data_IF_409225812267
#
_entry.id   IF_409225812267
#
_cell.length_a   1.000
_cell.length_b   1.000
_cell.length_c   1.000
_cell.angle_alpha   90.00
_cell.angle_beta   90.00
_cell.angle_gamma   90.00
#
_symmetry.space_group_name_H-M   'P 1'
#
loop_
_entity.id
_entity.type
_entity.pdbx_description
1 polymer ?
#
# COMPACT_ATOMS: atom_id res chain seq x y z
N UNK A 1 -16.13 -19.96 16.98
CA UNK A 1 -17.32 -19.10 16.20
C UNK A 1 -17.89 -18.32 16.85
N UNK A 2 -18.50 -18.96 17.98
CA UNK A 2 -20.03 -18.97 18.58
C UNK A 2 -19.43 -17.33 19.61
N UNK A 3 -17.74 -17.33 20.17
CA UNK A 3 -17.27 -16.30 20.92
C UNK A 3 -17.23 -14.83 20.29
N UNK A 4 -16.74 -14.86 19.33
CA UNK A 4 -16.75 -13.46 18.57
C UNK A 4 -18.12 -13.45 18.03
N UNK A 5 -19.31 -13.78 17.79
CA UNK A 5 -20.42 -13.42 17.30
C UNK A 5 -21.26 -12.64 18.59
N UNK A 6 -20.67 -12.98 19.98
CA UNK A 6 -21.17 -12.39 21.41
C UNK A 6 -20.66 -10.96 21.50
N UNK A 7 -19.15 -10.87 21.05
CA UNK A 7 -18.36 -9.63 20.84
C UNK A 7 -19.02 -8.88 20.35
N UNK A 8 -19.40 -9.11 18.98
CA UNK A 8 -19.61 -7.68 17.80
C UNK A 8 -21.35 -7.29 18.25
N UNK A 9 -22.16 -8.01 19.24
CA UNK A 9 -23.73 -8.04 19.36
C UNK A 9 -23.59 -6.71 20.88
N UNK A 10 -22.20 -6.86 22.09
CA UNK A 10 -21.95 -6.09 22.79
C UNK A 10 -21.00 -4.97 23.08
N UNK A 11 -20.42 -5.07 21.48
CA UNK A 11 -20.24 -3.85 20.52
C UNK A 11 -20.88 -2.28 21.10
N UNK A 12 -22.26 -2.27 20.24
CA UNK A 12 -22.97 -1.33 19.90
C UNK A 12 -23.41 -0.49 21.27
N UNK A 13 -23.55 -1.24 22.06
CA UNK A 13 -23.29 -0.50 23.24
C UNK A 13 -22.26 0.28 24.04
N UNK A 14 -21.04 -0.79 24.21
CA UNK A 14 -20.02 -0.15 24.72
C UNK A 14 -19.21 1.39 23.86
N UNK A 15 -19.24 0.86 22.42
CA UNK A 15 -18.56 1.56 21.45
C UNK A 15 -19.38 3.44 21.78
N UNK A 16 -21.07 3.11 22.13
CA UNK A 16 -21.54 4.01 22.63
C UNK A 16 -21.14 4.95 23.69
N UNK A 17 -20.47 4.06 24.76
CA UNK A 17 -20.09 4.75 25.67
C UNK A 17 -18.97 5.50 25.79
N UNK A 18 -18.12 4.81 25.02
CA UNK A 18 -16.60 5.08 24.66
C UNK A 18 -16.51 6.50 23.78
N UNK A 19 -17.69 6.68 22.76
CA UNK A 19 -17.45 7.85 21.86
C UNK A 19 -18.38 9.01 23.02
N UNK A 20 -18.71 9.10 24.15
CA UNK A 20 -18.82 10.10 25.40
C UNK A 20 -17.89 10.20 26.25
N UNK A 21 -16.66 9.96 26.20
CA UNK A 21 -15.89 10.09 26.85
C UNK A 21 -14.58 11.48 26.26
N UNK A 22 -14.39 12.51 26.91
CA UNK A 22 -13.95 13.48 27.18
C UNK A 22 -12.52 13.30 26.02
N UNK A 23 -12.52 14.19 24.95
CA UNK A 23 -11.51 14.30 24.09
C UNK A 23 -10.31 15.26 24.89
N UNK A 24 -9.00 14.61 24.96
CA UNK A 24 -8.11 15.49 25.43
C UNK A 24 -7.25 15.64 24.61
N UNK A 25 -6.62 16.64 23.93
CA UNK A 25 -5.26 16.79 22.97
C UNK A 25 -4.35 17.15 24.27
N UNK A 26 -3.49 15.93 23.67
CA UNK A 26 -2.08 16.03 24.73
C UNK A 26 -1.05 17.10 23.98
N UNK A 27 -0.66 17.78 24.99
CA UNK A 27 0.24 18.86 24.26
C UNK A 27 1.20 18.63 25.37
N UNK A 28 2.84 19.38 24.79
CA UNK A 28 4.00 18.94 25.78
C UNK A 28 3.85 19.98 27.43
N UNK A 29 2.83 20.79 27.40
CA UNK A 29 2.74 21.57 28.76
C UNK A 29 1.29 20.60 29.47
N UNK A 30 0.58 19.88 28.87
CA UNK A 30 -0.50 18.78 29.87
C UNK A 30 0.77 17.83 30.68
N UNK A 31 0.38 18.20 31.94
CA UNK A 31 0.61 16.60 32.97
C UNK A 31 -0.24 15.20 32.44
N UNK A 32 0.48 14.80 32.17
CA UNK A 32 0.11 13.14 32.16
C UNK A 32 -0.22 12.43 33.02
N UNK A 33 -2.00 12.49 33.28
CA UNK A 33 -2.23 11.28 34.66
C UNK A 33 -2.44 9.79 34.29
N UNK A 34 -2.95 9.21 35.25
CA UNK A 34 -3.15 8.03 34.56
C UNK A 34 -4.30 8.09 34.18
N UNK A 35 -5.37 8.79 33.94
CA UNK A 35 -6.93 9.11 34.35
C UNK A 35 -6.79 9.55 32.63
N UNK A 36 -5.55 9.95 32.16
CA UNK A 36 -5.98 10.57 30.89
C UNK A 36 -5.49 9.33 30.16
N UNK A 37 -4.73 8.51 30.54
CA UNK A 37 -3.85 7.39 29.63
C UNK A 37 -4.96 6.55 29.65
N UNK A 38 -5.85 5.87 31.09
CA UNK A 38 -6.64 5.02 30.54
C UNK A 38 -7.90 5.35 29.63
N UNK A 39 -8.47 6.90 29.77
CA UNK A 39 -9.40 7.16 28.50
C UNK A 39 -9.04 7.09 26.95
N UNK A 40 -7.21 7.45 27.04
CA UNK A 40 -7.01 7.20 25.50
C UNK A 40 -7.18 5.40 25.22
N UNK A 41 -6.15 4.76 26.27
CA UNK A 41 -6.38 3.89 25.62
C UNK A 41 -7.70 2.91 25.44
N UNK A 42 -8.65 2.92 26.35
CA UNK A 42 -10.07 3.00 26.12
C UNK A 42 -10.90 3.45 24.95
N UNK A 43 -10.43 4.40 24.48
CA UNK A 43 -10.79 4.95 23.09
C UNK A 43 -10.19 4.10 21.69
N UNK A 44 -8.82 4.31 21.80
CA UNK A 44 -8.19 3.63 20.68
C UNK A 44 -8.69 1.87 20.95
N UNK A 45 -8.47 1.46 22.24
CA UNK A 45 -9.63 -0.30 22.36
C UNK A 45 -10.87 0.10 21.59
N UNK A 46 -11.18 0.66 22.07
CA UNK A 46 -13.01 0.70 21.29
C UNK A 46 -12.52 1.11 20.03
N UNK A 47 -12.14 2.30 18.99
CA UNK A 47 -12.10 2.29 17.89
C UNK A 47 -11.18 1.20 17.18
N UNK A 48 -10.23 0.39 17.57
CA UNK A 48 -9.36 -0.40 17.30
C UNK A 48 -10.79 -1.96 17.10
N UNK A 49 -11.68 -1.77 17.87
CA UNK A 49 -12.37 -3.20 17.81
C UNK A 49 -13.29 -2.86 16.81
N UNK A 50 -13.96 -1.61 16.20
CA UNK A 50 -14.77 -1.93 15.61
C UNK A 50 -14.63 -1.61 14.10
N UNK A 51 -13.10 -2.25 13.83
CA UNK A 51 -12.10 -2.58 12.64
C UNK A 51 -11.96 -4.15 13.02
N UNK A 52 -12.35 -5.25 13.41
CA UNK A 52 -12.63 -6.27 13.82
C UNK A 52 -13.56 -6.91 12.84
N UNK A 53 -13.28 -8.11 11.69
CA UNK A 53 -13.98 -8.70 10.83
C UNK A 53 -15.03 -9.67 11.41
N UNK A 54 -16.13 -10.05 10.76
CA UNK A 54 -17.19 -10.87 11.44
C UNK A 54 -16.67 -12.29 12.00
N UNK A 55 -15.97 -12.98 11.45
CA UNK A 55 -14.98 -14.04 11.61
C UNK A 55 -13.68 -13.74 12.72
N UNK A 56 -13.56 -12.56 12.91
CA UNK A 56 -12.72 -12.14 14.34
C UNK A 56 -10.89 -11.99 13.50
N UNK A 57 -10.91 -11.97 12.48
CA UNK A 57 -9.12 -11.17 12.13
C UNK A 57 -9.88 -9.57 12.36
N UNK A 58 -8.54 -9.17 11.89
CA UNK A 58 -8.50 -7.46 11.32
C UNK A 58 -8.09 -7.03 10.23
N UNK A 59 -8.66 -6.74 9.06
CA UNK A 59 -8.31 -6.53 7.82
C UNK A 59 -7.48 -5.33 7.94
N UNK A 60 -5.94 -5.01 7.61
CA UNK A 60 -5.21 -4.53 7.10
C UNK A 60 -4.80 -3.99 6.17
N UNK A 61 -4.23 -2.53 5.54
CA UNK A 61 -3.57 -2.55 4.41
C UNK A 61 -2.32 -3.18 4.65
N UNK A 62 -1.78 -4.49 3.89
CA UNK A 62 -0.35 -4.82 3.73
C UNK A 62 0.12 -4.99 1.94
N UNK A 63 -0.14 -3.61 1.51
CA UNK A 63 1.00 -3.16 0.88
C UNK A 63 2.15 -2.68 0.94
N UNK A 64 2.90 -1.81 0.29
CA UNK A 64 4.22 -1.54 0.24
C UNK A 64 4.88 -2.14 -0.56
N UNK A 65 5.44 -3.31 -0.56
CA UNK A 65 6.53 -3.09 -2.01
C UNK A 65 5.65 -2.84 -2.98
N UNK A 66 6.56 -2.64 -4.24
CA UNK A 66 5.86 -1.81 -5.73
C UNK A 66 6.42 -3.44 -6.25
N UNK A 67 5.07 -3.99 -6.17
CA UNK A 67 5.27 -4.63 -7.73
C UNK A 67 3.63 -4.88 -8.44
N UNK A 68 2.47 -4.31 -8.07
CA UNK A 68 1.29 -4.77 -8.03
C UNK A 68 0.50 -3.97 -8.57
N UNK A 69 0.52 -2.37 -7.82
CA UNK A 69 -0.43 -1.36 -8.34
C UNK A 69 0.84 -0.18 -8.50
N UNK A 70 0.14 1.38 -9.46
CA UNK A 70 0.85 2.02 -9.66
C UNK A 70 1.34 3.23 -8.94
N UNK A 71 2.05 3.87 -7.86
CA UNK A 71 2.15 5.02 -7.63
C UNK A 71 3.53 5.62 -8.77
N UNK A 72 3.44 6.07 -9.68
CA UNK A 72 4.32 6.60 -10.93
C UNK A 72 5.37 7.62 -9.70
N UNK A 73 6.78 8.16 -9.63
CA UNK A 73 6.89 8.74 -9.54
C UNK A 73 7.03 10.20 -10.38
N UNK A 74 7.44 11.48 -9.66
CA UNK A 74 7.64 12.48 -10.28
C UNK A 74 8.61 12.49 -11.68
N UNK A 75 9.58 11.24 -11.85
CA UNK A 75 10.80 11.37 -12.18
C UNK A 75 9.87 10.35 -13.53
N UNK A 76 8.93 9.60 -13.74
CA UNK A 76 8.39 8.62 -14.31
C UNK A 76 9.09 7.10 -14.33
N UNK A 77 9.21 7.15 -13.07
CA UNK A 77 9.74 5.36 -12.80
C UNK A 77 8.75 4.92 -11.48
N UNK A 78 8.97 4.11 -11.29
CA UNK A 78 8.76 3.25 -9.78
C UNK A 78 9.84 2.77 -9.22
N UNK A 79 10.04 2.94 -7.46
CA UNK A 79 10.77 2.39 -6.53
C UNK A 79 10.54 0.57 -6.50
N UNK A 80 11.16 0.09 -5.76
CA UNK A 80 10.86 -1.24 -4.98
C UNK A 80 9.75 -1.08 -3.96
N UNK A 81 9.62 0.04 -3.33
CA UNK A 81 8.42 0.09 -2.06
C UNK A 81 7.37 1.66 -2.17
N UNK A 82 6.65 2.23 -2.10
CA UNK A 82 6.32 3.12 -2.04
C UNK A 82 6.10 4.09 -1.84
N UNK A 83 7.07 4.22 -1.18
CA UNK A 83 8.37 5.63 -0.78
C UNK A 83 9.54 5.50 -1.39
N UNK A 84 10.02 4.95 -2.14
CA UNK A 84 11.15 4.77 -2.73
C UNK A 84 11.14 5.23 -4.04
N UNK A 85 12.78 5.57 -4.05
CA UNK A 85 13.05 6.23 -5.37
C UNK A 85 13.06 5.49 -6.31
N UNK A 86 12.86 5.67 -7.76
CA UNK A 86 12.58 5.25 -9.00
C UNK A 86 14.18 3.88 -8.92
N UNK A 87 13.46 2.76 -9.58
CA UNK A 87 14.81 1.66 -9.77
C UNK A 87 14.26 1.37 -10.76
N UNK A 88 15.24 0.36 -11.73
CA UNK A 88 15.54 0.09 -12.80
C UNK A 88 14.18 -1.62 -12.59
N UNK A 89 14.18 -2.28 -11.51
CA UNK A 89 13.81 -3.25 -11.19
C UNK A 89 12.31 -2.86 -11.12
N UNK A 90 11.69 -1.70 -10.09
CA UNK A 90 10.36 -1.41 -9.75
C UNK A 90 9.65 -0.54 -11.20
N UNK A 91 10.76 -0.23 -11.75
CA UNK A 91 9.99 0.60 -12.98
C UNK A 91 9.83 -0.39 -14.50
N UNK A 92 10.45 -1.57 -14.65
CA UNK A 92 10.62 -2.86 -15.70
C UNK A 92 9.51 -3.36 -15.14
N UNK A 93 9.08 -4.06 -14.23
CA UNK A 93 8.34 -4.86 -13.40
C UNK A 93 6.74 -4.26 -13.60
N UNK A 94 6.93 -2.75 -13.35
CA UNK A 94 5.52 -2.13 -13.42
C UNK A 94 5.11 -1.89 -14.52
N UNK A 95 6.02 -1.15 -15.49
CA UNK A 95 5.78 -1.25 -16.84
C UNK A 95 5.28 -2.54 -17.50
N UNK A 96 6.41 -3.51 -17.29
CA UNK A 96 5.65 -4.89 -18.04
C UNK A 96 4.05 -5.34 -17.36
N UNK A 97 3.81 -4.95 -16.07
CA UNK A 97 2.36 -5.61 -15.67
C UNK A 97 1.51 -4.48 -16.23
N UNK A 98 1.41 -3.11 -16.32
CA UNK A 98 0.71 -2.02 -16.53
C UNK A 98 0.34 -2.56 -18.58
N UNK A 99 1.77 -2.82 -19.27
CA UNK A 99 1.40 -3.65 -20.77
C UNK A 99 0.00 -5.03 -20.54
N UNK A 100 1.09 -5.84 -19.52
CA UNK A 100 0.41 -7.25 -19.54
C UNK A 100 -1.49 -6.63 -19.28
N UNK A 101 -1.54 -5.59 -18.56
CA UNK A 101 -3.56 -5.59 -18.23
C UNK A 101 -3.50 -4.89 -19.29
N UNK A 102 -3.21 -4.80 -20.12
CA UNK A 102 -3.54 -3.93 -21.68
C UNK A 102 -3.33 -2.33 -21.96
N UNK A 103 -2.65 -1.77 -20.63
CA UNK A 103 -2.38 -0.38 -21.26
C UNK A 103 -1.37 -0.21 -22.26
N UNK A 104 -2.34 0.90 -23.38
CA UNK A 104 -1.43 1.47 -24.53
C UNK A 104 0.23 2.38 -24.38
N UNK A 105 0.47 2.08 -25.07
CA UNK A 105 1.72 3.14 -24.62
C UNK A 105 1.77 4.55 -24.98
N UNK A 106 0.69 5.15 -25.82
CA UNK A 106 -0.29 6.12 -26.29
C UNK A 106 -1.71 6.43 -25.32
N UNK A 107 -1.60 5.49 -24.39
CA UNK A 107 -2.84 5.23 -23.39
C UNK A 107 -2.66 6.58 -22.38
N UNK A 108 -4.16 6.76 -22.18
CA UNK A 108 -4.26 7.45 -21.04
C UNK A 108 -3.28 8.85 -20.59
N UNK A 109 -2.69 9.25 -19.87
CA UNK A 109 -1.89 10.30 -18.96
C UNK A 109 -0.32 10.33 -19.65
N UNK A 110 0.06 9.44 -20.16
CA UNK A 110 1.56 9.53 -20.68
C UNK A 110 2.49 8.63 -19.89
N UNK A 111 1.75 8.01 -18.53
CA UNK A 111 2.45 7.41 -18.08
C UNK A 111 3.63 6.07 -18.32
N UNK A 112 2.78 5.35 -19.47
CA UNK A 112 3.77 4.66 -20.13
C UNK A 112 4.55 5.07 -20.97
N UNK A 113 4.74 6.24 -21.56
CA UNK A 113 5.79 6.69 -21.94
C UNK A 113 7.10 7.19 -21.18
N UNK A 114 6.50 7.99 -20.11
CA UNK A 114 7.36 8.35 -18.91
C UNK A 114 8.53 7.26 -18.95
N UNK A 115 7.68 6.11 -18.34
CA UNK A 115 8.37 5.44 -17.95
C UNK A 115 8.95 4.32 -18.83
N UNK A 116 8.93 4.44 -20.54
CA UNK A 116 9.76 3.67 -20.77
C UNK A 116 10.82 4.69 -21.27
N UNK A 117 10.81 6.17 -21.17
CA UNK A 117 11.66 7.24 -21.28
C UNK A 117 13.06 6.64 -20.15
N UNK A 118 12.18 6.83 -19.20
CA UNK A 118 13.15 6.72 -17.67
C UNK A 118 13.34 5.24 -18.04
N UNK A 119 13.44 4.00 -18.03
CA UNK A 119 13.94 2.82 -18.50
C UNK A 119 14.65 3.26 -19.35
N UNK A 120 15.30 3.44 -20.88
CA UNK A 120 16.06 3.97 -21.87
C UNK A 120 17.13 4.76 -21.28
N UNK A 121 16.89 5.75 -20.46
CA UNK A 121 17.89 6.96 -20.27
C UNK A 121 18.61 6.37 -19.12
N UNK A 122 18.30 4.91 -18.34
CA UNK A 122 18.90 4.46 -17.31
C UNK A 122 19.62 2.91 -17.50
N UNK A 123 19.97 2.82 -18.76
CA UNK A 123 20.46 2.03 -19.74
C UNK A 123 19.59 0.67 -19.35
N UNK A 124 18.30 1.28 -19.42
CA UNK A 124 17.54 -0.21 -20.26
C UNK A 124 16.95 -1.29 -19.26
N UNK A 125 16.49 -2.32 -19.83
CA UNK A 125 15.88 -3.80 -19.01
C UNK A 125 16.65 -4.55 -18.49
N UNK A 126 18.28 -4.37 -19.08
CA UNK A 126 19.53 -5.33 -19.10
C UNK A 126 19.85 -5.03 -17.81
N UNK A 127 19.86 -3.91 -17.43
CA UNK A 127 20.32 -3.20 -16.08
C UNK A 127 19.30 -3.50 -14.89
N UNK A 128 18.44 -4.44 -15.01
CA UNK A 128 17.79 -4.80 -13.56
C UNK A 128 18.35 -5.97 -12.88
N UNK A 129 18.18 -6.15 -11.81
CA UNK A 129 18.80 -7.05 -10.65
C UNK A 129 18.25 -9.02 -11.19
N UNK A 130 18.38 -9.41 -11.04
CA UNK A 130 18.89 -11.04 -11.25
C UNK A 130 17.02 -11.23 -11.51
N UNK A 131 16.27 -10.89 -9.76
CA UNK A 131 14.86 -11.19 -9.74
C UNK A 131 14.04 -10.21 -11.08
N UNK A 132 14.58 -8.97 -11.65
CA UNK A 132 14.01 -8.57 -12.69
C UNK A 132 14.14 -9.56 -13.99
N UNK A 133 15.28 -10.06 -14.05
CA UNK A 133 15.50 -10.96 -15.09
C UNK A 133 14.67 -12.32 -15.42
N UNK A 134 14.78 -12.58 -14.25
CA UNK A 134 13.73 -13.57 -13.66
C UNK A 134 12.29 -13.34 -14.40
N UNK A 135 11.69 -12.69 -13.55
CA UNK A 135 10.37 -12.40 -13.69
C UNK A 135 10.21 -11.92 -15.44
N UNK A 136 11.12 -11.10 -16.14
CA UNK A 136 10.88 -10.52 -17.10
C UNK A 136 11.26 -12.06 -18.09
N UNK A 137 12.11 -13.68 -17.43
CA UNK A 137 12.15 -14.51 -18.53
C UNK A 137 10.90 -15.54 -18.49
N UNK A 138 10.02 -14.98 -17.62
CA UNK A 138 8.89 -15.62 -17.51
C UNK A 138 7.91 -14.84 -18.61
N UNK A 139 7.59 -13.98 -18.67
CA UNK A 139 6.48 -12.64 -19.32
C UNK A 139 7.22 -12.27 -20.63
N UNK A 140 8.53 -12.44 -20.91
CA UNK A 140 9.04 -12.27 -22.20
C UNK A 140 8.79 -12.83 -23.44
N UNK A 141 7.87 -14.23 -23.27
CA UNK A 141 7.56 -14.72 -24.22
C UNK A 141 6.34 -14.66 -25.18
N UNK A 142 5.83 -13.13 -24.60
CA UNK A 142 4.96 -12.12 -25.78
C UNK A 142 5.86 -11.26 -26.67
N UNK A 143 5.76 -11.28 -27.94
CA UNK A 143 6.50 -10.18 -28.99
C UNK A 143 6.70 -8.87 -28.85
N UNK A 144 6.11 -8.30 -27.41
CA UNK A 144 6.05 -7.25 -26.87
C UNK A 144 7.25 -6.14 -26.54
N UNK A 145 8.06 -7.56 -25.84
CA UNK A 145 9.20 -7.19 -25.02
C UNK A 145 10.87 -6.68 -25.77
N UNK A 146 10.89 -6.83 -27.29
CA UNK A 146 11.92 -7.10 -28.22
C UNK A 146 12.11 -5.60 -28.43
N UNK A 147 11.44 -4.38 -27.94
CA UNK A 147 11.60 -2.86 -28.43
C UNK A 147 12.09 -2.07 -27.48
N UNK A 148 12.21 -2.82 -25.82
CA UNK A 148 12.70 -1.82 -24.96
C UNK A 148 14.23 -2.23 -24.55
#
# INVERSE_FOLDING_TARGET
MHVCKKFAREKKLEILKLRRLPSVKVRRDVEITVEVVDNIVRKALGFHSTLQAEDGFWPGDYGGPLFLLPGLNEDGGWGIHIEGHSTMLGTVLSYAALRLMGEEINGGDGTMVNARNWILNHGGATSTPSWGKLWLSVTVTYPFFFFL
#
